data_IF_272644013473
#
_entry.id   IF_272644013473
#
_cell.length_a   1.000
_cell.length_b   1.000
_cell.length_c   1.000
_cell.angle_alpha   90.00
_cell.angle_beta   90.00
_cell.angle_gamma   90.00
#
_symmetry.space_group_name_H-M   'P 1'
#
loop_
_entity.id
_entity.type
_entity.pdbx_description
1 polymer ?
#
# COMPACT_ATOMS: atom_id res chain seq x y z
N UNK A 1 15.64 55.89 -24.23
CA UNK A 1 14.29 56.39 -24.88
C UNK A 1 13.05 55.85 -24.48
N UNK A 2 12.44 56.83 -24.04
CA UNK A 2 10.79 55.94 -23.62
C UNK A 2 9.82 55.38 -24.56
N UNK A 3 9.49 54.09 -24.20
CA UNK A 3 7.91 54.26 -24.42
C UNK A 3 7.14 53.39 -23.40
N UNK A 4 6.25 53.65 -22.62
CA UNK A 4 5.43 53.33 -21.48
C UNK A 4 4.09 53.36 -22.66
N UNK A 5 3.46 52.27 -22.04
CA UNK A 5 1.98 52.37 -22.54
C UNK A 5 1.20 51.57 -21.48
N UNK A 6 0.26 52.42 -20.81
CA UNK A 6 -0.41 52.24 -19.99
C UNK A 6 -1.78 52.10 -20.76
N UNK A 7 -3.00 50.81 -20.25
CA UNK A 7 -4.11 50.15 -20.96
C UNK A 7 -4.89 50.78 -19.99
N UNK A 8 -5.28 52.25 -19.86
CA UNK A 8 -6.72 51.96 -18.88
C UNK A 8 -8.28 51.91 -20.17
N UNK A 9 -8.80 51.17 -18.89
CA UNK A 9 -10.04 50.85 -19.59
C UNK A 9 -10.56 51.58 -19.04
N UNK A 10 -11.70 51.86 -19.90
CA UNK A 10 -12.74 53.19 -19.30
C UNK A 10 -13.80 53.11 -18.51
N UNK A 11 -14.11 53.38 -17.67
CA UNK A 11 -15.53 52.64 -16.80
C UNK A 11 -16.51 54.00 -17.35
N UNK A 12 -17.72 53.18 -17.77
CA UNK A 12 -18.75 53.94 -18.44
C UNK A 12 -19.79 53.79 -17.26
N UNK A 13 -20.11 54.41 -16.61
CA UNK A 13 -21.08 55.24 -15.53
C UNK A 13 -22.47 54.41 -15.39
N UNK A 14 -23.01 54.27 -13.95
CA UNK A 14 -24.08 54.58 -13.39
C UNK A 14 -24.50 53.02 -13.49
N UNK A 15 -25.10 52.84 -12.41
CA UNK A 15 -25.76 52.54 -11.15
C UNK A 15 -24.99 51.64 -9.81
N UNK A 16 -24.90 52.73 -8.99
CA UNK A 16 -24.63 51.65 -7.40
C UNK A 16 -25.92 52.62 -6.91
N UNK A 17 -26.66 51.37 -6.55
CA UNK A 17 -27.28 50.54 -5.66
C UNK A 17 -27.48 50.16 -4.69
N UNK A 18 -27.21 50.23 -3.56
CA UNK A 18 -27.92 49.05 -2.66
C UNK A 18 -27.45 47.95 -2.27
N UNK A 19 -26.28 47.52 -1.42
CA UNK A 19 -26.58 46.59 -0.49
C UNK A 19 -27.52 45.42 -1.23
N UNK A 20 -26.62 44.71 -1.55
CA UNK A 20 -27.24 42.83 -1.65
C UNK A 20 -26.15 42.50 -0.36
N UNK A 21 -26.22 41.79 0.48
CA UNK A 21 -25.16 40.89 1.15
C UNK A 21 -25.07 39.98 0.50
N UNK A 22 -23.62 39.93 0.19
CA UNK A 22 -22.98 38.98 -0.66
C UNK A 22 -23.37 37.67 0.29
N UNK A 23 -23.69 36.69 -0.35
CA UNK A 23 -24.51 34.95 0.13
C UNK A 23 -22.85 34.56 0.06
N UNK A 24 -22.36 34.58 1.09
CA UNK A 24 -21.18 33.71 1.54
C UNK A 24 -21.70 32.61 1.98
N UNK A 25 -22.33 31.38 0.69
CA UNK A 25 -22.73 30.45 0.49
C UNK A 25 -21.38 29.78 1.30
N UNK A 26 -21.45 29.09 2.80
CA UNK A 26 -20.28 28.71 3.29
C UNK A 26 -20.54 27.07 2.41
N UNK A 27 -19.41 27.42 1.69
CA UNK A 27 -18.82 26.21 0.47
C UNK A 27 -18.74 25.19 2.03
N UNK A 28 -19.96 24.23 2.50
CA UNK A 28 -19.36 22.99 3.57
C UNK A 28 -18.52 22.27 2.52
N UNK A 29 -17.40 22.16 3.19
CA UNK A 29 -16.22 21.46 3.45
C UNK A 29 -16.41 19.89 3.26
N UNK A 30 -16.46 19.60 2.40
CA UNK A 30 -16.88 18.15 1.78
C UNK A 30 -16.25 17.01 3.23
N UNK A 31 -17.77 17.26 3.56
CA UNK A 31 -17.50 15.70 5.02
C UNK A 31 -16.83 14.89 4.36
N UNK A 32 -15.83 13.74 5.69
CA UNK A 32 -15.20 12.74 5.25
C UNK A 32 -16.38 11.57 5.25
N UNK A 33 -16.74 10.41 4.43
CA UNK A 33 -17.45 9.68 4.50
C UNK A 33 -16.97 8.41 5.22
N UNK A 34 -17.11 8.33 6.18
CA UNK A 34 -16.32 7.11 7.10
C UNK A 34 -16.26 5.81 6.73
N UNK A 35 -17.90 5.58 7.07
CA UNK A 35 -18.47 4.46 6.69
C UNK A 35 -18.27 4.14 5.06
N UNK A 36 -17.96 4.68 4.01
CA UNK A 36 -17.42 4.54 2.47
C UNK A 36 -16.15 3.94 2.64
N UNK A 37 -14.88 4.99 3.45
CA UNK A 37 -13.42 4.62 3.83
C UNK A 37 -13.25 3.34 4.15
N UNK A 38 -13.92 2.87 5.43
CA UNK A 38 -14.39 1.40 6.16
C UNK A 38 -14.10 0.22 5.29
N UNK A 39 -15.68 0.39 4.28
CA UNK A 39 -15.90 -0.77 3.61
C UNK A 39 -14.91 -0.49 2.35
N UNK A 40 -13.93 0.54 2.12
CA UNK A 40 -13.11 -0.02 1.15
C UNK A 40 -11.56 -0.31 1.48
N UNK A 41 -11.80 -0.15 2.58
CA UNK A 41 -10.64 -0.42 3.48
C UNK A 41 -11.14 -1.96 3.91
N UNK A 42 -12.13 -2.57 3.87
CA UNK A 42 -12.21 -4.35 3.96
C UNK A 42 -12.18 -4.72 2.63
N UNK A 43 -12.75 -3.90 1.94
CA UNK A 43 -11.65 -4.36 0.42
C UNK A 43 -10.53 -4.49 0.15
N UNK A 44 -9.44 -3.64 1.14
CA UNK A 44 -7.69 -3.94 1.36
C UNK A 44 -7.42 -5.36 2.09
N UNK A 45 -9.06 -5.52 3.30
CA UNK A 45 -8.46 -6.95 4.13
C UNK A 45 -8.74 -8.28 2.96
N UNK A 46 -9.44 -7.80 1.94
CA UNK A 46 -9.89 -8.93 0.38
C UNK A 46 -8.64 -9.24 0.01
N UNK A 47 -7.78 -8.23 -0.33
CA UNK A 47 -6.69 -8.04 -1.30
C UNK A 47 -6.06 -8.82 -0.47
N UNK A 48 -5.40 -8.42 0.62
CA UNK A 48 -4.59 -9.10 1.66
C UNK A 48 -4.77 -10.57 1.83
N UNK A 49 -5.99 -10.84 2.02
CA UNK A 49 -5.95 -12.25 2.59
C UNK A 49 -5.72 -13.11 1.02
N UNK A 50 -5.97 -12.56 -0.48
CA UNK A 50 -5.44 -13.42 -0.96
C UNK A 50 -4.15 -13.76 -1.38
N UNK A 51 -2.93 -13.23 -0.21
CA UNK A 51 -1.27 -14.01 0.04
C UNK A 51 -1.72 -14.62 1.28
N UNK A 52 -2.50 -13.98 2.45
CA UNK A 52 -2.77 -14.59 3.80
C UNK A 52 -3.40 -16.10 3.78
N UNK A 53 -4.19 -16.57 2.49
CA UNK A 53 -5.21 -17.12 2.90
C UNK A 53 -3.77 -18.71 2.80
N UNK A 54 -3.24 -18.21 1.70
CA UNK A 54 -2.24 -19.47 0.94
C UNK A 54 -0.90 -19.28 2.04
N UNK A 55 -0.56 -18.37 2.70
CA UNK A 55 0.33 -18.17 3.78
C UNK A 55 0.11 -19.04 4.95
N UNK A 56 -0.87 -19.02 5.56
CA UNK A 56 -1.47 -19.62 6.88
C UNK A 56 -1.41 -20.99 7.02
N UNK A 57 -2.04 -21.52 5.52
CA UNK A 57 -2.31 -23.04 4.94
C UNK A 57 -1.12 -23.83 4.42
N UNK A 58 -0.21 -23.09 4.45
CA UNK A 58 1.16 -23.30 3.35
C UNK A 58 1.17 -24.66 3.66
N UNK A 59 1.45 -25.26 4.60
CA UNK A 59 1.77 -26.28 4.90
C UNK A 59 0.56 -28.15 4.52
N UNK A 60 -0.66 -27.17 4.92
CA UNK A 60 -1.68 -27.99 4.73
C UNK A 60 -1.35 -28.40 2.84
N UNK A 61 -1.52 -26.88 2.32
CA UNK A 61 -1.50 -26.97 0.86
C UNK A 61 -0.46 -28.18 0.32
N UNK A 62 1.08 -28.20 1.26
CA UNK A 62 1.83 -29.17 0.62
C UNK A 62 0.93 -30.67 0.69
N UNK A 63 0.28 -31.09 1.30
CA UNK A 63 -0.46 -31.93 1.87
C UNK A 63 -1.61 -32.37 0.38
N UNK A 64 -2.15 -31.06 -0.19
CA UNK A 64 -3.16 -31.14 -0.73
C UNK A 64 -2.47 -31.53 -2.26
N UNK A 65 -1.18 -30.95 -2.52
CA UNK A 65 -0.13 -31.10 -3.88
C UNK A 65 0.80 -31.94 -3.35
N UNK A 66 1.10 -33.34 -3.33
CA UNK A 66 2.68 -33.62 -2.80
C UNK A 66 3.65 -34.08 -3.76
N UNK A 67 3.56 -33.58 -5.18
CA UNK A 67 4.15 -33.63 -6.40
C UNK A 67 4.89 -31.79 -6.43
N UNK A 68 4.42 -31.23 -5.79
CA UNK A 68 4.63 -29.85 -6.14
C UNK A 68 6.03 -29.30 -5.60
N UNK A 69 6.23 -30.36 -4.81
CA UNK A 69 8.13 -29.95 -4.07
C UNK A 69 8.06 -29.00 -4.17
N UNK A 70 9.16 -28.22 -4.63
CA UNK A 70 10.01 -26.42 -4.17
C UNK A 70 8.96 -25.43 -4.73
N UNK A 71 8.38 -25.82 -6.10
CA UNK A 71 7.50 -24.94 -6.46
C UNK A 71 6.14 -24.87 -6.11
N UNK A 72 5.64 -25.29 -4.64
CA UNK A 72 4.88 -24.76 -3.87
C UNK A 72 4.77 -23.46 -3.31
N UNK A 73 5.81 -22.93 -3.54
CA UNK A 73 6.10 -21.49 -3.10
C UNK A 73 5.57 -20.30 -4.21
N UNK A 74 5.08 -21.07 -5.39
CA UNK A 74 4.52 -20.44 -6.84
C UNK A 74 3.60 -20.03 -6.24
N UNK A 75 3.02 -20.63 -5.50
CA UNK A 75 1.18 -20.76 -4.86
C UNK A 75 1.22 -18.96 -3.92
N UNK A 76 2.10 -18.63 -3.43
CA UNK A 76 2.30 -17.50 -2.84
C UNK A 76 2.63 -16.40 -3.70
N UNK A 77 3.34 -16.66 -4.44
CA UNK A 77 4.33 -15.47 -5.21
C UNK A 77 3.48 -15.01 -6.48
N UNK A 78 2.82 -16.07 -6.98
CA UNK A 78 2.29 -15.66 -8.16
C UNK A 78 1.19 -14.42 -8.27
N UNK A 79 0.53 -14.36 -7.25
CA UNK A 79 0.25 -12.96 -6.74
C UNK A 79 0.31 -11.59 -7.32
N UNK A 80 1.77 -11.81 -6.63
CA UNK A 80 2.52 -10.84 -7.00
C UNK A 80 3.29 -9.98 -8.13
N UNK A 81 3.24 -11.43 -9.42
CA UNK A 81 4.13 -11.31 -10.54
C UNK A 81 3.38 -10.21 -11.24
N UNK A 82 2.02 -10.09 -11.46
CA UNK A 82 1.52 -8.88 -12.27
C UNK A 82 1.46 -7.33 -11.66
N UNK A 83 1.72 -7.73 -10.25
CA UNK A 83 1.84 -6.35 -9.22
C UNK A 83 3.40 -5.94 -9.65
N UNK A 84 4.36 -6.79 -9.72
CA UNK A 84 5.70 -6.60 -9.98
C UNK A 84 5.79 -5.88 -11.80
N UNK A 85 5.13 -6.53 -12.70
CA UNK A 85 4.96 -6.90 -14.38
C UNK A 85 3.99 -5.42 -14.63
N UNK A 86 2.96 -5.07 -13.63
CA UNK A 86 1.96 -3.79 -14.58
C UNK A 86 2.08 -2.73 -13.74
N UNK A 87 2.62 -3.17 -12.32
CA UNK A 87 1.84 -2.16 -10.76
C UNK A 87 1.95 -0.04 -11.81
N UNK A 88 3.41 -0.10 -12.22
CA UNK A 88 3.25 1.08 -12.61
C UNK A 88 2.18 1.81 -13.98
N UNK A 89 1.84 0.94 -14.79
CA UNK A 89 1.01 1.44 -15.60
C UNK A 89 -0.71 1.03 -14.90
N UNK A 90 -0.79 0.04 -14.18
CA UNK A 90 -2.09 0.15 -13.37
C UNK A 90 -2.89 0.82 -13.08
N UNK A 91 -2.02 2.23 -12.80
CA UNK A 91 -2.60 4.00 -12.56
C UNK A 91 -3.10 4.14 -13.44
N UNK A 92 -2.66 4.30 -14.59
CA UNK A 92 -3.27 4.71 -15.98
C UNK A 92 -4.70 3.93 -16.48
N UNK A 93 -4.64 2.24 -16.87
CA UNK A 93 -5.96 1.57 -16.73
C UNK A 93 -6.50 1.62 -15.90
N UNK A 94 -6.40 1.96 -14.37
CA UNK A 94 -7.12 2.22 -13.79
C UNK A 94 -8.11 3.65 -13.84
N UNK A 95 -7.42 4.52 -14.26
CA UNK A 95 -7.71 5.68 -14.26
C UNK A 95 -8.81 6.22 -15.68
N UNK A 96 -8.27 5.03 -16.31
CA UNK A 96 -8.99 4.74 -17.79
C UNK A 96 -10.40 3.93 -17.80
N UNK A 97 -10.41 2.83 -16.96
CA UNK A 97 -11.39 2.26 -16.62
C UNK A 97 -12.24 2.51 -15.59
N UNK A 98 -11.86 3.77 -15.18
CA UNK A 98 -13.10 4.09 -14.20
C UNK A 98 -12.67 3.83 -12.62
N UNK A 99 -12.00 4.40 -11.55
CA UNK A 99 -11.80 4.11 -9.90
C UNK A 99 -12.97 2.90 -9.83
N UNK A 100 -14.28 3.45 -9.74
CA UNK A 100 -15.36 2.01 -9.31
C UNK A 100 -15.50 1.41 -10.02
N UNK A 101 -15.13 1.44 -11.00
CA UNK A 101 -15.04 -0.13 -12.10
C UNK A 101 -13.92 -0.87 -11.49
N UNK A 102 -13.22 -0.33 -11.72
CA UNK A 102 -11.33 -1.57 -11.25
C UNK A 102 -11.63 -2.45 -9.99
N UNK A 103 -12.09 -1.47 -8.99
CA UNK A 103 -12.23 -1.77 -7.58
C UNK A 103 -13.16 -2.62 -7.60
N UNK A 104 -14.64 -2.83 -8.19
CA UNK A 104 -15.76 -3.77 -8.35
C UNK A 104 -15.31 -5.14 -9.03
N UNK A 105 -14.79 -4.45 -10.10
CA UNK A 105 -14.65 -5.85 -11.22
C UNK A 105 -13.50 -7.00 -10.31
N UNK A 106 -12.44 -5.85 -10.09
CA UNK A 106 -11.21 -6.61 -9.16
C UNK A 106 -12.02 -7.29 -7.88
N UNK A 107 -12.65 -7.31 -7.53
CA UNK A 107 -13.21 -7.96 -6.11
C UNK A 107 -14.09 -8.96 -6.97
N UNK A 108 -14.78 -8.87 -7.95
CA UNK A 108 -15.53 -9.88 -8.44
C UNK A 108 -14.32 -11.10 -9.29
N UNK A 109 -13.30 -10.61 -9.85
CA UNK A 109 -12.29 -11.62 -10.15
C UNK A 109 -12.00 -12.38 -9.21
N UNK A 110 -11.53 -11.51 -7.85
CA UNK A 110 -11.16 -12.57 -6.98
C UNK A 110 -11.97 -13.30 -6.23
N UNK A 111 -13.40 -12.80 -5.98
CA UNK A 111 -14.02 -13.80 -5.90
C UNK A 111 -14.46 -15.19 -7.17
N UNK A 112 -14.65 -14.67 -8.15
CA UNK A 112 -14.36 -15.85 -8.84
C UNK A 112 -13.20 -16.84 -8.76
N UNK A 113 -11.91 -16.46 -8.50
CA UNK A 113 -10.76 -17.18 -8.40
C UNK A 113 -10.96 -17.80 -7.32
N UNK A 114 -11.01 -17.29 -6.10
CA UNK A 114 -11.49 -18.16 -4.75
C UNK A 114 -12.45 -18.91 -4.98
N UNK A 115 -13.65 -18.84 -6.05
CA UNK A 115 -14.52 -20.03 -5.65
C UNK A 115 -13.90 -21.02 -6.46
N UNK A 116 -13.46 -20.75 -7.41
CA UNK A 116 -12.31 -21.82 -8.49
C UNK A 116 -11.28 -22.83 -7.33
N UNK A 117 -10.93 -21.69 -6.60
CA UNK A 117 -9.78 -22.70 -5.88
C UNK A 117 -10.52 -23.17 -4.80
N UNK A 118 -11.95 -23.29 -4.25
CA UNK A 118 -12.60 -24.01 -3.30
C UNK A 118 -12.59 -25.51 -4.23
N UNK A 119 -12.95 -26.16 -5.52
CA UNK A 119 -12.78 -26.90 -6.31
C UNK A 119 -11.98 -27.90 -5.98
N UNK A 120 -10.71 -27.64 -5.69
CA UNK A 120 -9.73 -29.03 -5.51
C UNK A 120 -9.57 -28.67 -7.02
N UNK A 121 -8.87 -27.78 -7.70
CA UNK A 121 -8.25 -28.16 -9.24
C UNK A 121 -6.80 -28.58 -9.29
N UNK A 122 -6.77 -29.32 -10.24
CA UNK A 122 -5.26 -29.27 -10.32
C UNK A 122 -4.22 -28.65 -10.35
N UNK A 123 -3.31 -28.64 -9.93
CA UNK A 123 -2.14 -28.08 -9.20
C UNK A 123 -1.67 -26.54 -10.53
N UNK A 124 -1.49 -26.74 -11.93
CA UNK A 124 -1.12 -26.46 -12.85
C UNK A 124 -2.33 -24.75 -13.06
N UNK A 125 -3.56 -25.82 -12.62
CA UNK A 125 -4.92 -24.65 -12.87
C UNK A 125 -5.23 -23.66 -11.83
N UNK A 126 -4.49 -24.69 -10.26
CA UNK A 126 -4.77 -23.56 -8.98
C UNK A 126 -3.38 -22.19 -9.27
N UNK A 127 -2.84 -22.56 -10.12
CA UNK A 127 -1.18 -21.80 -10.33
C UNK A 127 -1.90 -20.61 -11.34
N UNK A 128 -2.39 -20.63 -12.05
CA UNK A 128 -3.14 -20.05 -13.09
C UNK A 128 -4.22 -19.04 -12.50
N UNK A 129 -5.05 -19.76 -11.54
CA UNK A 129 -6.44 -19.03 -10.76
C UNK A 129 -5.44 -17.82 -9.55
N UNK A 130 -4.07 -18.15 -9.40
CA UNK A 130 -3.53 -17.46 -8.56
C UNK A 130 -2.60 -16.15 -9.43
N UNK A 131 -2.18 -16.50 -10.27
CA UNK A 131 -1.51 -15.18 -11.44
C UNK A 131 -2.90 -14.45 -11.94
N UNK A 132 -4.32 -15.22 -12.08
CA UNK A 132 -5.34 -14.11 -12.48
C UNK A 132 -5.54 -13.32 -11.45
N UNK A 133 -5.71 -13.89 -10.14
CA UNK A 133 -5.75 -13.41 -8.89
C UNK A 133 -5.16 -12.29 -8.46
N UNK A 134 -3.66 -11.96 -9.28
CA UNK A 134 -2.98 -10.96 -9.54
C UNK A 134 -3.67 -9.81 -10.16
N UNK A 135 -4.36 -9.62 -10.92
CA UNK A 135 -5.67 -8.28 -11.26
C UNK A 135 -6.30 -7.97 -10.55
N UNK A 136 -6.76 -8.79 -9.55
CA UNK A 136 -8.07 -8.71 -8.52
C UNK A 136 -6.96 -7.94 -7.45
N UNK A 137 -5.84 -8.22 -6.84
CA UNK A 137 -4.56 -7.92 -6.13
C UNK A 137 -4.69 -5.90 -6.53
N UNK A 138 -3.66 -6.16 -7.68
CA UNK A 138 -3.36 -5.08 -8.46
C UNK A 138 -4.67 -3.97 -8.78
N UNK A 139 -5.59 -4.37 -9.16
CA UNK A 139 -6.78 -3.55 -9.17
C UNK A 139 -7.49 -2.62 -7.84
N UNK A 140 -7.57 -3.13 -6.65
CA UNK A 140 -7.53 -3.15 -5.47
C UNK A 140 -7.00 -2.08 -4.81
N UNK A 141 -5.44 -2.74 -4.89
CA UNK A 141 -4.87 -1.77 -4.38
C UNK A 141 -3.97 -0.34 -4.65
N UNK A 142 -4.30 -0.48 -6.16
CA UNK A 142 -4.53 0.45 -6.91
C UNK A 142 -5.64 1.81 -6.82
N UNK A 143 -6.67 1.36 -7.10
CA UNK A 143 -7.89 2.28 -6.94
C UNK A 143 -8.37 2.70 -5.54
N UNK A 144 -7.98 1.38 -4.67
CA UNK A 144 -8.59 2.07 -3.27
C UNK A 144 -8.13 3.14 -2.89
N UNK A 145 -6.53 3.49 -2.59
CA UNK A 145 -5.92 4.23 -2.13
C UNK A 145 -6.34 5.63 -2.94
N UNK A 146 -6.34 5.34 -3.92
CA UNK A 146 -6.74 6.77 -5.08
C UNK A 146 -8.30 7.10 -4.43
N UNK A 147 -9.11 6.39 -4.04
CA UNK A 147 -10.26 6.96 -3.92
C UNK A 147 -10.59 7.43 -2.80
N UNK A 148 -9.95 6.68 -1.49
CA UNK A 148 -9.74 7.32 -0.23
C UNK A 148 -9.73 9.03 -0.34
N UNK A 149 -9.00 9.52 -0.33
CA UNK A 149 -8.48 11.38 -0.45
C UNK A 149 -9.97 11.45 -1.04
N UNK A 150 -10.15 11.04 -1.95
CA UNK A 150 -11.59 11.78 -2.88
C UNK A 150 -12.51 12.44 -1.95
N UNK A 151 -12.73 11.16 -1.05
CA UNK A 151 -13.91 10.73 -0.20
C UNK A 151 -13.85 11.71 1.05
N UNK A 152 -12.70 12.00 1.68
CA UNK A 152 -12.26 12.68 2.90
C UNK A 152 -12.28 13.76 2.94
N UNK A 153 -12.22 14.65 3.72
CA UNK A 153 -12.03 16.20 3.72
C UNK A 153 -10.10 16.39 3.89
N UNK A 154 -10.15 17.70 4.14
CA UNK A 154 -8.36 17.25 3.36
C UNK A 154 -7.93 16.67 5.48
N UNK A 155 -8.48 17.43 5.83
CA UNK A 155 -7.95 17.37 8.02
C UNK A 155 -8.31 15.87 7.87
N UNK A 156 -8.76 14.82 7.14
CA UNK A 156 -9.05 13.57 7.71
C UNK A 156 -8.27 12.32 6.40
N UNK A 157 -7.63 13.04 5.44
CA UNK A 157 -6.95 12.39 4.19
C UNK A 157 -5.64 11.11 5.20
N UNK A 158 -4.64 12.35 5.93
CA UNK A 158 -3.77 11.19 6.46
C UNK A 158 -4.41 10.40 6.93
N UNK A 159 -5.63 10.46 8.41
CA UNK A 159 -6.23 9.18 8.78
C UNK A 159 -6.93 8.29 8.10
N UNK A 160 -7.49 8.33 7.17
CA UNK A 160 -7.91 7.43 6.05
C UNK A 160 -7.09 6.60 5.62
N UNK A 161 -5.38 7.28 5.09
CA UNK A 161 -4.40 6.52 4.73
C UNK A 161 -3.72 5.65 5.29
N UNK A 162 -3.62 6.01 6.85
CA UNK A 162 -2.86 5.68 7.67
C UNK A 162 -3.92 4.21 8.18
N UNK A 163 -5.27 4.42 8.43
CA UNK A 163 -5.91 2.91 8.72
C UNK A 163 -6.09 2.26 6.98
N UNK A 164 -6.03 3.26 6.08
CA UNK A 164 -5.81 1.74 5.11
C UNK A 164 -4.35 0.95 4.76
N UNK A 165 -3.62 1.66 5.20
CA UNK A 165 -2.17 0.95 5.59
C UNK A 165 -2.18 -0.20 6.25
N UNK A 166 -3.00 -0.60 7.54
CA UNK A 166 -2.97 -1.51 8.23
C UNK A 166 -3.77 -2.93 7.67
N UNK A 167 -4.35 -2.58 6.80
CA UNK A 167 -4.66 -3.61 5.87
C UNK A 167 -4.44 -4.98 5.80
N UNK A 168 -3.08 -5.00 5.37
CA UNK A 168 -2.32 -6.13 5.37
C UNK A 168 -1.95 -6.50 6.39
N UNK A 169 -1.60 -6.37 7.65
CA UNK A 169 -1.06 -6.96 8.96
C UNK A 169 -2.93 -7.82 9.74
N UNK A 170 -4.00 -6.30 9.31
CA UNK A 170 -4.98 -6.95 10.62
C UNK A 170 -5.88 -8.13 9.24
N UNK A 171 -5.84 -8.08 7.72
CA UNK A 171 -5.83 -8.97 7.23
C UNK A 171 -5.27 -10.70 7.81
N UNK A 172 -4.10 -10.98 8.15
CA UNK A 172 -3.32 -11.97 8.25
C UNK A 172 -3.86 -12.12 9.84
N UNK A 173 -4.26 -11.05 10.99
CA UNK A 173 -4.36 -11.20 11.98
C UNK A 173 -6.42 -12.40 12.47
N UNK A 174 -6.59 -11.42 10.88
CA UNK A 174 -7.93 -12.16 11.34
C UNK A 174 -8.10 -14.02 10.68
N UNK A 175 -7.19 -13.82 9.65
CA UNK A 175 -7.08 -15.40 8.81
C UNK A 175 -6.81 -16.37 9.50
N UNK A 176 -5.72 -15.69 10.77
CA UNK A 176 -4.83 -16.23 11.55
C UNK A 176 -6.12 -17.19 12.94
N UNK A 177 -6.82 -15.55 13.51
CA UNK A 177 -8.24 -16.34 14.75
C UNK A 177 -9.16 -16.88 13.77
N UNK A 178 -9.39 -16.72 12.70
CA UNK A 178 -11.03 -17.05 12.12
C UNK A 178 -10.57 -17.86 11.16
N UNK A 179 -9.82 -17.60 10.18
CA UNK A 179 -9.56 -18.69 9.18
C UNK A 179 -8.75 -20.35 9.59
N UNK A 180 -8.17 -20.17 10.36
CA UNK A 180 -7.13 -21.39 10.89
C UNK A 180 -8.69 -22.22 11.51
N UNK A 181 -9.49 -21.71 12.60
CA UNK A 181 -10.31 -22.36 13.11
C UNK A 181 -11.53 -22.81 11.98
N UNK A 182 -11.65 -22.10 11.09
CA UNK A 182 -12.34 -22.51 9.62
C UNK A 182 -12.09 -23.84 8.95
N UNK A 183 -10.91 -23.71 9.02
CA UNK A 183 -10.04 -25.05 7.89
C UNK A 183 -9.98 -25.71 8.92
N UNK A 184 -10.00 -26.04 10.24
CA UNK A 184 -9.87 -26.94 11.26
C UNK A 184 -11.07 -27.93 11.42
N UNK A 185 -12.28 -26.82 11.39
CA UNK A 185 -13.61 -27.67 11.32
C UNK A 185 -14.58 -28.34 10.08
N UNK A 186 -13.74 -27.48 9.15
CA UNK A 186 -14.66 -27.77 7.47
C UNK A 186 -13.64 -27.83 6.59
N UNK A 187 -12.64 -28.34 6.63
CA UNK A 187 -11.79 -28.57 6.21
C UNK A 187 -10.78 -27.28 5.39
N UNK A 188 -9.98 -27.67 4.64
CA UNK A 188 -9.04 -26.59 3.86
C UNK A 188 -9.74 -26.01 2.83
N UNK A 189 -10.54 -26.72 1.86
CA UNK A 189 -11.20 -25.51 0.99
C UNK A 189 -12.32 -24.61 1.19
N UNK A 190 -12.37 -24.79 2.56
CA UNK A 190 -13.57 -24.20 2.94
C UNK A 190 -12.76 -22.53 3.18
N UNK A 191 -12.22 -22.17 3.27
CA UNK A 191 -10.85 -21.08 3.50
C UNK A 191 -11.25 -20.00 2.29
N UNK A 192 -11.30 -20.82 1.19
CA UNK A 192 -11.24 -20.37 -0.77
C UNK A 192 -12.62 -20.28 -0.71
N UNK A 193 -13.86 -20.61 -0.45
CA UNK A 193 -15.25 -20.84 -0.80
C UNK A 193 -15.50 -19.05 0.53
N UNK A 194 -15.03 -19.07 1.72
CA UNK A 194 -15.12 -18.23 2.55
C UNK A 194 -14.28 -17.03 1.85
N UNK A 195 -13.38 -16.67 1.67
CA UNK A 195 -12.72 -15.45 1.01
C UNK A 195 -13.89 -15.22 -0.35
N UNK A 196 -14.40 -16.09 -1.16
CA UNK A 196 -14.80 -15.61 -2.58
C UNK A 196 -16.22 -15.37 -2.21
N UNK A 197 -16.98 -15.88 -1.07
CA UNK A 197 -18.27 -15.35 -0.04
C UNK A 197 -18.10 -13.82 0.20
N UNK A 198 -16.47 -13.50 0.93
CA UNK A 198 -16.63 -12.31 1.46
C UNK A 198 -16.14 -11.23 0.13
N UNK A 199 -15.38 -11.48 -1.09
CA UNK A 199 -15.15 -10.57 -1.82
C UNK A 199 -16.60 -10.72 -2.63
N UNK A 200 -17.28 -11.45 -2.86
CA UNK A 200 -18.51 -11.39 -3.55
C UNK A 200 -19.36 -10.14 -2.92
N UNK A 201 -19.41 -10.10 -1.56
CA UNK A 201 -20.21 -9.23 -0.64
C UNK A 201 -19.72 -7.99 -0.87
N UNK A 202 -18.45 -7.70 -0.95
CA UNK A 202 -17.72 -6.59 -0.77
C UNK A 202 -17.82 -6.01 -2.23
N UNK A 203 -17.93 -6.67 -3.01
CA UNK A 203 -18.47 -6.32 -4.47
C UNK A 203 -19.80 -5.57 -4.92
N UNK A 204 -20.75 -6.48 -4.06
CA UNK A 204 -22.29 -5.83 -4.12
C UNK A 204 -22.18 -4.92 -3.32
N UNK A 205 -21.57 -4.23 -2.22
CA UNK A 205 -21.90 -3.39 -1.44
C UNK A 205 -21.51 -2.27 -2.20
N UNK A 206 -19.85 -2.41 -2.99
CA UNK A 206 -19.32 -1.24 -3.07
C UNK A 206 -19.72 -1.18 -4.44
N UNK A 207 -20.89 -1.98 -4.98
CA UNK A 207 -21.00 -1.43 -6.63
C UNK A 207 -22.06 -0.36 -6.15
N UNK A 208 -22.57 -0.71 -4.74
CA UNK A 208 -24.50 0.14 -4.72
C UNK A 208 -23.84 1.44 -4.04
N UNK A 209 -22.85 1.12 -3.03
CA UNK A 209 -21.97 2.35 -2.40
C UNK A 209 -21.71 3.41 -2.91
N UNK A 210 -20.93 3.06 -4.21
CA UNK A 210 -19.91 3.83 -4.59
C UNK A 210 -20.76 4.50 -5.68
N UNK A 211 -21.69 4.26 -6.08
CA UNK A 211 -22.99 5.14 -6.96
C UNK A 211 -23.62 6.58 -6.66
N UNK A 212 -23.35 6.44 -5.42
CA UNK A 212 -23.41 7.88 -4.61
C UNK A 212 -22.03 8.41 -4.58
N UNK A 213 -21.13 7.79 -4.68
CA UNK A 213 -19.45 9.30 -4.77
C UNK A 213 -19.48 9.83 -5.57
N UNK A 214 -18.96 10.77 -5.65
CA UNK A 214 -18.41 11.55 -6.77
C UNK A 214 -16.69 10.52 -7.30
N UNK A 215 -16.80 10.17 -8.48
CA UNK A 215 -15.42 9.59 -8.49
C UNK A 215 -14.55 10.38 -10.06
N UNK A 216 -13.61 10.66 -9.86
CA UNK A 216 -12.97 11.60 -10.84
C UNK A 216 -13.25 11.05 -11.93
N UNK A 217 -13.00 11.99 -13.40
CA UNK A 217 -13.60 11.73 -14.46
C UNK A 217 -12.43 10.74 -14.72
N UNK A 218 -13.00 9.95 -15.79
CA UNK A 218 -12.52 8.56 -16.56
C UNK A 218 -10.98 9.66 -17.74
N UNK A 219 -10.10 8.99 -17.59
CA UNK A 219 -9.31 9.56 -19.02
C UNK A 219 -9.20 8.34 -19.99
N UNK A 220 -8.88 8.86 -21.33
CA UNK A 220 -8.58 8.26 -22.37
C UNK A 220 -7.55 6.94 -21.96
N UNK A 221 -7.89 5.74 -22.73
CA UNK A 221 -7.17 4.64 -22.79
C UNK A 221 -5.77 4.74 -23.24
N UNK A 222 -4.38 4.59 -22.37
CA UNK A 222 -3.43 4.45 -23.23
C UNK A 222 -2.77 3.23 -23.71
N UNK A 223 -2.09 3.87 -24.95
CA UNK A 223 -2.06 2.97 -26.34
C UNK A 223 -1.56 2.26 -26.08
N UNK A 224 -0.66 0.81 -25.85
CA UNK A 224 0.11 -0.05 -25.73
C UNK A 224 1.50 0.86 -26.39
N UNK A 225 1.67 1.20 -27.52
CA UNK A 225 2.92 1.50 -27.82
C UNK A 225 3.15 2.87 -27.11
N UNK A 226 2.92 3.39 -25.93
CA UNK A 226 2.75 4.61 -25.53
C UNK A 226 3.10 3.59 -23.91
N UNK A 227 3.05 3.00 -23.31
CA UNK A 227 3.33 1.97 -22.34
C UNK A 227 4.72 2.31 -21.66
N UNK A 228 5.80 2.29 -22.47
CA UNK A 228 7.23 2.11 -21.88
C UNK A 228 7.45 3.81 -22.05
N UNK A 229 6.98 4.79 -22.43
CA UNK A 229 7.30 5.93 -22.45
C UNK A 229 6.37 5.97 -21.19
N UNK A 230 5.14 6.11 -20.54
CA UNK A 230 4.40 6.09 -19.46
C UNK A 230 5.24 5.50 -18.37
N UNK A 231 5.60 4.76 -18.16
CA UNK A 231 6.68 3.75 -17.10
C UNK A 231 7.93 4.81 -17.33
N UNK A 232 8.37 5.48 -18.33
CA UNK A 232 9.74 6.33 -17.74
C UNK A 232 9.28 7.77 -17.33
N UNK A 233 7.81 8.43 -17.76
CA UNK A 233 7.29 9.47 -16.94
C UNK A 233 6.99 9.37 -15.84
N UNK A 234 6.76 8.34 -15.14
CA UNK A 234 6.67 7.87 -13.94
C UNK A 234 7.55 7.92 -13.29
N UNK A 235 8.71 7.04 -13.26
CA UNK A 235 9.90 6.94 -12.82
C UNK A 235 10.87 8.43 -12.72
N UNK A 236 11.15 9.18 -14.08
CA UNK A 236 11.20 10.34 -13.81
C UNK A 236 10.87 11.31 -12.93
N UNK A 237 9.51 10.96 -12.55
CA UNK A 237 8.41 12.38 -12.09
C UNK A 237 9.24 12.18 -10.19
N UNK A 238 9.94 13.04 -9.44
CA UNK A 238 9.79 13.39 -7.92
C UNK A 238 9.18 12.88 -7.21
N UNK A 239 7.53 13.11 -8.19
CA UNK A 239 6.58 13.33 -7.18
C UNK A 239 5.77 11.74 -6.98
N UNK A 240 5.94 11.30 -8.18
CA UNK A 240 5.25 10.20 -8.54
C UNK A 240 6.26 8.73 -8.14
N UNK A 241 7.08 8.95 -8.22
CA UNK A 241 8.26 7.92 -7.81
C UNK A 241 8.78 7.80 -6.31
N UNK A 242 8.22 8.98 -5.80
CA UNK A 242 8.90 9.12 -4.13
C UNK A 242 8.36 8.13 -3.28
N UNK A 243 7.24 8.18 -2.75
CA UNK A 243 6.78 6.98 -2.30
C UNK A 243 6.69 5.82 -2.71
N UNK A 244 7.07 5.51 -4.24
CA UNK A 244 6.93 3.83 -4.40
C UNK A 244 8.77 3.56 -3.73
N UNK A 245 9.65 4.61 -4.31
CA UNK A 245 11.16 4.61 -3.85
C UNK A 245 11.35 4.15 -2.12
N UNK A 246 10.64 4.64 -1.64
CA UNK A 246 10.46 4.61 0.32
C UNK A 246 9.83 2.84 0.22
N UNK A 247 8.58 3.01 -0.60
CA UNK A 247 8.27 1.62 -0.21
C UNK A 247 8.79 0.73 -0.48
N UNK A 248 9.82 0.55 -1.33
CA UNK A 248 10.08 -0.54 -1.70
C UNK A 248 11.50 -1.04 -0.61
N UNK A 249 12.59 -0.68 -0.02
CA UNK A 249 13.40 -0.03 0.90
C UNK A 249 12.07 -0.78 2.51
N UNK A 250 11.00 -0.08 2.69
CA UNK A 250 10.39 -0.70 3.86
C UNK A 250 10.38 -2.10 3.26
N UNK A 251 9.59 -2.20 2.56
CA UNK A 251 8.95 -3.85 1.94
C UNK A 251 9.95 -4.88 1.79
N UNK A 252 10.96 -4.61 1.39
CA UNK A 252 12.58 -5.37 1.42
C UNK A 252 13.17 -5.76 2.67
N UNK A 253 12.73 -4.96 3.95
CA UNK A 253 12.66 -5.11 5.39
C UNK A 253 11.78 -5.77 6.50
N UNK A 254 10.84 -5.27 6.15
CA UNK A 254 9.38 -5.59 6.83
C UNK A 254 9.27 -6.94 6.94
N UNK A 255 9.06 -7.87 5.66
CA UNK A 255 8.47 -9.14 5.88
C UNK A 255 9.61 -9.98 5.96
N UNK A 256 11.14 -9.77 5.33
CA UNK A 256 12.17 -10.14 5.38
C UNK A 256 12.53 -10.21 7.37
N UNK A 257 12.28 -9.20 7.95
CA UNK A 257 13.15 -9.11 9.15
C UNK A 257 11.97 -9.64 10.36
N UNK A 258 10.69 -9.92 9.81
CA UNK A 258 9.75 -10.55 10.49
C UNK A 258 9.91 -12.09 10.57
N UNK A 259 10.91 -12.40 9.48
CA UNK A 259 10.87 -13.99 9.01
C UNK A 259 12.06 -14.40 9.36
N UNK A 260 13.47 -13.66 9.59
CA UNK A 260 15.04 -14.16 9.49
C UNK A 260 15.14 -13.44 10.83
N UNK A 261 14.70 -12.67 11.31
CA UNK A 261 15.18 -12.22 12.93
C UNK A 261 14.91 -13.40 14.32
N UNK A 262 13.45 -13.89 14.45
CA UNK A 262 13.23 -14.60 15.12
C UNK A 262 13.95 -16.01 15.64
N UNK A 263 15.21 -16.75 14.94
CA UNK A 263 15.91 -17.66 15.54
C UNK A 263 17.17 -16.60 16.36
N UNK A 264 17.08 -15.50 16.39
CA UNK A 264 18.03 -14.72 17.12
C UNK A 264 17.41 -13.86 18.23
N UNK A 265 16.33 -14.31 18.62
CA UNK A 265 15.85 -13.55 19.82
C UNK A 265 16.30 -15.17 20.78
N UNK A 266 15.80 -14.44 21.74
CA UNK A 266 16.02 -15.69 23.26
C UNK A 266 14.49 -16.12 22.72
N UNK A 267 14.47 -17.44 23.21
CA UNK A 267 13.17 -18.46 23.05
C UNK A 267 12.48 -18.02 23.59
N UNK A 268 12.63 -17.28 25.21
CA UNK A 268 11.43 -17.38 26.80
C UNK A 268 10.86 -15.65 25.75
N UNK A 269 11.31 -15.03 25.13
CA UNK A 269 10.45 -13.79 24.55
C UNK A 269 10.19 -13.71 22.94
N UNK A 270 10.79 -14.79 22.40
CA UNK A 270 10.69 -14.71 20.60
C UNK A 270 9.04 -14.70 20.21
N UNK A 271 8.27 -15.55 20.89
CA UNK A 271 7.18 -15.36 20.34
C UNK A 271 6.24 -14.00 20.38
N UNK A 272 6.48 -13.95 21.80
CA UNK A 272 5.83 -12.55 22.27
C UNK A 272 6.67 -10.82 21.38
N UNK A 273 7.78 -11.00 21.15
CA UNK A 273 8.62 -9.83 20.33
C UNK A 273 7.80 -10.20 18.99
N UNK A 274 7.91 -10.79 18.45
CA UNK A 274 7.70 -11.29 16.73
C UNK A 274 5.79 -11.01 16.65
N UNK A 275 4.84 -11.21 17.46
CA UNK A 275 3.30 -11.08 17.84
C UNK A 275 3.52 -9.56 17.74
N UNK A 276 4.24 -9.16 18.43
CA UNK A 276 3.83 -7.90 19.09
C UNK A 276 4.59 -6.71 17.81
N UNK A 277 5.62 -7.06 17.22
CA UNK A 277 6.15 -5.61 15.68
C UNK A 277 5.40 -5.46 15.12
N UNK A 278 3.94 -6.21 14.45
CA UNK A 278 3.41 -6.14 13.56
C UNK A 278 1.92 -5.29 14.35
N UNK A 279 1.76 -5.47 15.78
CA UNK A 279 0.49 -4.96 16.64
C UNK A 279 1.43 -3.62 16.27
N UNK A 280 2.36 -3.44 17.55
CA UNK A 280 3.09 -2.17 17.33
C UNK A 280 3.13 -1.50 16.61
N UNK A 281 3.64 -1.38 15.34
CA UNK A 281 3.55 -0.88 13.75
C UNK A 281 2.40 -0.55 13.56
N UNK A 282 0.86 -1.09 13.87
CA UNK A 282 -0.37 -0.27 13.56
C UNK A 282 -0.39 0.20 14.01
N UNK A 283 -0.46 0.38 15.79
CA UNK A 283 -0.77 1.16 16.59
C UNK A 283 0.17 2.33 16.75
N UNK A 284 1.45 2.61 16.15
CA UNK A 284 2.04 3.21 16.10
C UNK A 284 1.55 4.32 14.61
N UNK A 285 1.68 3.29 13.63
CA UNK A 285 0.70 4.00 12.58
C UNK A 285 -0.28 4.78 12.87
N UNK A 286 -1.54 4.83 13.66
CA UNK A 286 -3.05 5.19 13.38
C UNK A 286 -2.71 6.11 14.97
N UNK A 287 -1.90 5.96 15.58
CA UNK A 287 -1.41 7.34 17.22
C UNK A 287 -0.55 7.99 16.75
N UNK A 288 0.56 7.77 16.97
CA UNK A 288 2.14 9.04 16.70
C UNK A 288 1.94 9.50 14.94
N UNK A 289 1.92 8.41 14.34
CA UNK A 289 1.57 8.54 12.68
C UNK A 289 0.82 9.39 12.19
N UNK A 290 -0.83 9.68 12.63
CA UNK A 290 -1.54 10.46 12.31
C UNK A 290 -1.43 11.75 13.33
N UNK A 291 -0.56 11.37 14.23
CA UNK A 291 -0.54 12.99 14.90
C UNK A 291 0.61 13.66 14.16
N UNK A 292 1.42 13.05 13.67
CA UNK A 292 2.42 13.75 12.96
C UNK A 292 2.04 14.60 11.65
N UNK A 293 1.21 13.19 10.97
CA UNK A 293 0.86 13.80 9.58
C UNK A 293 -0.21 14.87 9.88
N UNK A 294 -0.62 15.23 10.73
CA UNK A 294 -1.59 16.78 11.44
C UNK A 294 -0.50 17.43 11.24
N UNK A 295 0.57 17.75 11.34
CA UNK A 295 1.96 18.56 11.79
C UNK A 295 2.83 18.72 10.89
N UNK A 296 2.84 18.00 9.91
CA UNK A 296 4.42 17.82 9.21
C UNK A 296 4.25 17.29 8.04
N UNK A 297 4.80 17.45 6.37
CA UNK A 297 4.39 16.48 6.19
C UNK A 297 4.72 15.18 5.61
N UNK A 298 4.01 14.72 4.82
CA UNK A 298 3.84 12.51 5.43
C UNK A 298 5.75 12.56 5.00
N UNK A 299 6.54 13.08 3.87
CA UNK A 299 7.99 13.00 3.61
C UNK A 299 8.66 13.29 4.54
N UNK A 300 8.44 13.90 5.58
CA UNK A 300 9.25 14.04 6.35
C UNK A 300 8.91 13.09 7.39
N UNK A 301 7.98 12.38 7.86
CA UNK A 301 7.15 11.84 8.92
C UNK A 301 7.97 10.30 7.99
N UNK A 302 8.23 9.76 7.09
CA UNK A 302 8.31 8.46 6.22
C UNK A 302 10.22 8.63 6.36
N UNK A 303 10.78 10.07 6.36
CA UNK A 303 12.30 10.17 6.23
C UNK A 303 12.54 10.26 8.03
N UNK A 304 11.80 10.44 8.79
CA UNK A 304 12.13 10.13 10.60
C UNK A 304 11.91 8.62 10.77
N UNK A 305 10.85 8.32 10.42
CA UNK A 305 10.96 6.45 10.35
C UNK A 305 11.70 5.86 10.31
N UNK A 306 12.54 6.50 8.96
CA UNK A 306 13.76 5.50 8.31
C UNK A 306 15.05 5.74 9.18
N UNK A 307 15.16 6.90 9.99
CA UNK A 307 16.15 6.97 10.87
C UNK A 307 16.12 6.55 11.82
N UNK A 308 14.80 6.79 12.30
CA UNK A 308 14.16 5.74 13.76
C UNK A 308 14.60 4.29 13.45
N UNK A 309 14.32 3.66 12.35
CA UNK A 309 14.86 2.06 11.74
C UNK A 309 16.28 2.11 11.60
N UNK A 310 16.66 3.13 11.37
CA UNK A 310 18.33 2.90 11.15
C UNK A 310 19.25 2.61 12.77
N UNK A 311 18.59 3.75 13.26
CA UNK A 311 19.00 4.01 15.15
C UNK A 311 18.48 2.50 15.77
N UNK A 312 17.46 2.10 15.25
CA UNK A 312 16.94 0.04 16.05
C UNK A 312 17.86 -0.47 15.29
N UNK A 313 18.26 -0.42 14.22
CA UNK A 313 18.96 -1.44 13.78
C UNK A 313 20.88 -1.38 14.68
N UNK A 314 20.79 -0.08 14.44
CA UNK A 314 22.19 0.48 15.33
C UNK A 314 22.28 -0.37 16.97
N UNK A 315 20.96 0.02 17.24
CA UNK A 315 20.79 -0.88 18.51
C UNK A 315 20.45 -1.89 18.98
N UNK A 316 20.34 -2.89 18.07
CA UNK A 316 20.31 -4.38 17.52
C UNK A 316 21.76 -5.31 17.22
N UNK A 317 22.68 -4.40 17.12
CA UNK A 317 24.21 -4.56 16.55
C UNK A 317 24.44 -4.68 17.74
N UNK A 318 24.38 -3.23 18.07
CA UNK A 318 24.86 -3.14 19.53
C UNK A 318 24.48 -3.94 20.77
N UNK A 319 23.24 -4.29 20.64
CA UNK A 319 22.19 -5.53 22.14
C UNK A 319 21.81 -6.32 21.06
N UNK A 320 21.73 -7.62 20.77
CA UNK A 320 21.52 -8.47 19.85
C UNK A 320 19.96 -9.29 20.19
N UNK A 321 19.18 -8.68 19.67
CA UNK A 321 17.96 -9.46 20.13
C UNK A 321 17.28 -9.07 20.95
N UNK A 322 17.51 -7.68 21.67
CA UNK A 322 16.97 -6.87 22.39
C UNK A 322 15.24 -6.64 22.53
N UNK A 323 14.76 -6.77 23.30
CA UNK A 323 12.82 -7.24 22.56
C UNK A 323 12.62 -5.49 22.48
N UNK A 324 12.99 -4.36 23.74
CA UNK A 324 13.10 -3.09 23.76
C UNK A 324 13.47 -2.35 21.89
N UNK A 325 14.55 -3.17 21.69
CA UNK A 325 14.89 -2.87 20.26
C UNK A 325 14.12 -2.84 19.04
N UNK A 326 13.54 -4.30 19.40
CA UNK A 326 12.92 -4.47 17.82
C UNK A 326 11.46 -4.22 17.95
N UNK A 327 10.53 -3.42 19.47
CA UNK A 327 9.84 -2.87 19.67
C UNK A 327 10.02 -1.71 19.18
N UNK A 328 11.45 -0.47 19.43
CA UNK A 328 11.54 0.68 18.67
C UNK A 328 11.62 0.47 16.98
N UNK A 329 12.18 -0.31 16.28
CA UNK A 329 12.16 -1.04 14.93
C UNK A 329 10.33 -1.09 14.71
N UNK A 330 9.71 -1.43 15.65
CA UNK A 330 8.29 -2.13 14.96
C UNK A 330 7.13 -0.15 15.13
N UNK A 331 8.08 0.68 16.07
CA UNK A 331 7.46 2.17 16.02
C UNK A 331 7.99 3.01 14.43
N UNK A 332 9.21 2.34 14.40
CA UNK A 332 9.51 3.54 12.84
C UNK A 332 8.88 2.21 11.90
N UNK A 333 8.67 1.30 11.56
CA UNK A 333 7.89 0.88 10.40
C UNK A 333 6.27 1.45 10.53
N UNK A 334 5.86 1.63 11.76
CA UNK A 334 4.55 1.99 11.65
C UNK A 334 4.17 3.71 11.08
N UNK A 335 5.67 4.29 11.05
CA UNK A 335 5.37 5.53 10.83
C UNK A 335 6.05 5.87 9.67
N UNK A 336 6.42 4.85 8.77
CA UNK A 336 6.98 4.38 7.56
C UNK A 336 5.72 4.53 6.94
N UNK A 337 5.18 3.25 7.25
CA UNK A 337 4.11 2.59 6.40
C UNK A 337 2.79 3.60 6.37
N UNK A 338 2.54 4.33 7.41
CA UNK A 338 1.58 5.29 7.37
C UNK A 338 1.61 6.33 6.36
N UNK A 339 2.86 6.94 6.43
CA UNK A 339 3.39 8.25 6.01
C UNK A 339 3.30 7.85 4.83
N UNK A 340 3.75 6.92 4.11
CA UNK A 340 4.27 6.11 2.40
C UNK A 340 2.83 6.67 1.59
N UNK A 341 2.16 5.95 2.03
CA UNK A 341 0.71 6.11 2.10
C UNK A 341 -0.28 7.54 1.62
N UNK A 342 0.46 8.45 2.95
CA UNK A 342 -0.50 9.77 2.80
C UNK A 342 0.44 10.65 2.07
N UNK A 343 1.68 10.48 2.01
CA UNK A 343 2.72 11.00 0.78
C UNK A 343 2.13 10.98 -0.56
N UNK A 344 1.29 10.06 -1.18
CA UNK A 344 1.12 10.06 -2.33
C UNK A 344 -0.18 11.49 -2.73
N UNK A 345 -1.22 11.31 -1.82
CA UNK A 345 -2.04 12.21 -2.40
C UNK A 345 -1.19 14.19 -2.23
N UNK A 346 -0.17 14.23 -0.83
CA UNK A 346 0.24 14.92 -0.79
C UNK A 346 1.42 15.88 -1.96
N UNK A 347 1.86 14.41 -2.81
CA UNK A 347 3.01 15.26 -4.09
C UNK A 347 2.25 15.12 -5.39
N UNK A 348 0.96 14.63 -5.55
CA UNK A 348 0.38 14.42 -6.44
C UNK A 348 -1.21 15.00 -6.46
N UNK A 349 -1.18 15.93 -7.13
CA UNK A 349 -2.62 16.88 -6.58
C UNK A 349 -3.84 16.32 -7.46
N UNK A 350 -3.70 15.69 -8.92
CA UNK A 350 -4.43 14.99 -9.52
C UNK A 350 -4.65 13.25 -9.15
N UNK A 351 -5.94 13.02 -9.47
CA UNK A 351 -6.23 11.29 -9.05
C UNK A 351 -5.70 10.34 -10.05
N UNK A 352 -5.43 10.90 -11.15
CA UNK A 352 -4.57 9.98 -12.29
C UNK A 352 -2.90 9.79 -11.49
N UNK A 353 -2.53 10.91 -11.33
CA UNK A 353 -1.40 10.64 -11.11
C UNK A 353 -0.83 10.29 -9.26
N UNK A 354 -2.10 10.37 -8.52
CA UNK A 354 -2.05 9.54 -6.76
C UNK A 354 -2.10 7.94 -8.01
N UNK A 355 -3.11 7.50 -8.74
CA UNK A 355 -3.32 6.44 -9.56
C UNK A 355 -1.93 5.73 -9.75
N UNK A 356 -1.56 6.35 -10.30
CA UNK A 356 0.02 6.20 -11.40
C UNK A 356 1.25 5.93 -10.19
N UNK A 357 1.27 7.15 -8.91
CA UNK A 357 2.20 6.98 -7.85
C UNK A 357 1.62 5.44 -6.79
N UNK A 358 0.66 5.53 -6.80
CA UNK A 358 -0.05 3.74 -6.16
C UNK A 358 0.13 2.77 -6.72
N UNK A 359 0.02 2.95 -8.26
CA UNK A 359 0.65 1.54 -9.07
C UNK A 359 1.81 2.03 -8.85
N UNK A 360 2.81 2.80 -9.22
CA UNK A 360 4.68 2.73 -8.67
C UNK A 360 4.72 1.81 -7.51
N UNK A 361 3.80 2.00 -6.26
CA UNK A 361 3.96 1.65 -5.07
C UNK A 361 3.39 0.20 -5.03
N UNK A 362 3.00 -0.25 -5.94
CA UNK A 362 2.55 -1.61 -5.86
C UNK A 362 3.48 -2.78 -6.30
N UNK A 363 4.01 -2.21 -7.55
CA UNK A 363 5.16 -2.43 -8.00
C UNK A 363 6.60 -2.48 -6.79
N UNK A 364 6.48 -1.50 -6.55
CA UNK A 364 7.78 -1.68 -5.04
C UNK A 364 7.57 -2.87 -4.68
N UNK A 365 6.17 -2.43 -3.53
CA UNK A 365 6.00 -3.53 -2.88
C UNK A 365 5.79 -4.90 -3.44
N UNK A 366 5.40 -5.06 -4.08
CA UNK A 366 5.74 -6.70 -4.58
C UNK A 366 7.40 -7.12 -5.20
N UNK A 367 8.05 -6.06 -5.54
CA UNK A 367 9.31 -6.48 -5.62
C UNK A 367 9.95 -6.55 -4.54
N UNK A 368 10.29 -5.53 -3.40
CA UNK A 368 10.27 -5.55 -2.30
C UNK A 368 10.86 -6.91 -1.64
N UNK A 369 9.32 -7.67 -1.26
CA UNK A 369 8.79 -8.79 -0.52
C UNK A 369 9.32 -10.23 -1.27
N UNK A 370 9.63 -9.66 -2.64
CA UNK A 370 10.00 -10.68 -3.40
C UNK A 370 11.26 -10.96 -3.10
N UNK A 371 12.60 -10.01 -3.38
CA UNK A 371 13.58 -9.50 -2.84
C UNK A 371 14.50 -10.13 -1.67
N UNK A 372 13.32 -9.24 -0.67
CA UNK A 372 13.76 -8.94 0.94
C UNK A 372 14.25 -10.25 1.70
N UNK A 373 13.29 -11.32 1.41
CA UNK A 373 14.12 -12.29 2.47
C UNK A 373 15.24 -13.13 1.70
N UNK A 374 15.20 -13.64 0.39
CA UNK A 374 16.34 -14.02 0.12
C UNK A 374 17.51 -13.42 0.34
N UNK A 375 17.26 -11.78 0.14
CA UNK A 375 18.61 -11.17 0.73
C UNK A 375 18.74 -11.10 2.31
N UNK A 376 18.38 -10.80 2.87
CA UNK A 376 18.41 -11.06 4.42
C UNK A 376 18.85 -12.64 4.74
N UNK A 377 18.64 -13.65 4.08
CA UNK A 377 18.92 -15.07 4.12
C UNK A 377 20.46 -15.01 3.92
N UNK A 378 21.09 -14.43 2.29
CA UNK A 378 22.08 -14.41 1.73
C UNK A 378 23.12 -13.13 2.86
N UNK A 379 22.96 -12.32 3.70
CA UNK A 379 23.29 -11.36 4.89
C UNK A 379 23.79 -12.47 5.70
N UNK A 380 22.74 -13.08 6.33
CA UNK A 380 23.19 -14.67 7.87
C UNK A 380 23.88 -15.48 7.01
N UNK A 381 24.44 -15.40 5.86
CA UNK A 381 24.99 -16.78 5.24
C UNK A 381 26.46 -16.06 5.47
N UNK A 382 26.45 -14.77 5.02
CA UNK A 382 27.64 -14.75 5.17
C UNK A 382 28.18 -13.79 6.34
N UNK A 383 27.66 -13.06 6.90
CA UNK A 383 27.59 -12.15 8.22
C UNK A 383 27.11 -12.54 9.32
N UNK A 384 26.33 -13.46 9.50
CA UNK A 384 25.12 -14.33 10.60
C UNK A 384 24.37 -12.80 10.91
N UNK A 385 24.51 -13.09 12.26
CA UNK A 385 23.48 -11.84 12.69
C UNK A 385 23.44 -10.27 12.35
N UNK A 386 24.69 -10.29 12.27
CA UNK A 386 25.72 -8.83 12.48
C UNK A 386 25.33 -8.17 10.45
N UNK A 387 25.27 -9.04 9.51
CA UNK A 387 24.92 -9.62 8.58
C UNK A 387 23.78 -8.76 7.79
N UNK A 388 23.06 -9.37 8.51
CA UNK A 388 21.31 -9.43 8.49
C UNK A 388 21.06 -7.81 8.92
N UNK A 389 21.64 -7.31 10.64
CA UNK A 389 21.56 -6.21 10.34
C UNK A 389 21.94 -4.95 10.37
N UNK A 390 23.45 -5.05 9.42
CA UNK A 390 24.14 -4.52 8.91
C UNK A 390 23.14 -4.10 7.46
N UNK A 391 23.22 -5.37 6.52
CA UNK A 391 21.93 -4.96 5.47
C UNK A 391 20.87 -3.84 5.91
N UNK A 392 20.21 -4.48 7.21
CA UNK A 392 18.74 -3.46 7.21
C UNK A 392 19.40 -2.20 7.48
N UNK A 393 19.96 -1.95 8.04
CA UNK A 393 20.52 -0.58 8.69
C UNK A 393 20.96 0.31 7.29
N UNK A 394 21.26 -0.16 5.93
CA UNK A 394 22.16 0.32 4.60
C UNK A 394 20.84 0.55 3.98
N UNK A 395 19.74 -0.63 3.72
CA UNK A 395 18.65 -0.36 3.44
C UNK A 395 17.88 1.08 4.25
N UNK A 396 17.95 1.16 5.39
CA UNK A 396 17.25 2.21 5.59
C UNK A 396 17.56 3.46 5.65
N UNK A 397 18.87 3.39 6.01
CA UNK A 397 20.04 4.72 5.39
C UNK A 397 19.22 5.03 3.70
N UNK A 398 19.18 3.85 3.23
CA UNK A 398 18.77 4.13 1.67
C UNK A 398 17.74 4.56 1.72
N UNK A 399 16.93 4.24 2.29
CA UNK A 399 15.17 4.72 2.46
C UNK A 399 15.22 6.21 2.26
N UNK A 400 15.67 6.63 3.63
CA UNK A 400 15.58 7.75 3.98
C UNK A 400 16.86 8.92 2.88
N UNK A 401 17.89 8.32 2.39
CA UNK A 401 19.01 9.26 1.09
C UNK A 401 17.76 8.77 -0.15
N UNK A 402 16.74 8.17 -0.06
CA UNK A 402 15.88 8.53 -1.62
C UNK A 402 15.27 9.23 -1.61
N UNK A 403 14.53 9.35 -0.15
CA UNK A 403 13.27 10.16 -0.63
C UNK A 403 14.01 11.54 -0.26
N UNK A 404 15.15 12.22 0.65
CA UNK A 404 16.43 13.22 1.14
C UNK A 404 16.47 13.76 -0.70
N UNK A 405 17.22 12.74 -1.50
CA UNK A 405 17.24 13.12 -3.07
C UNK A 405 15.99 13.68 -3.97
N UNK A 406 15.14 13.36 -3.47
CA UNK A 406 13.80 12.96 -4.80
C UNK A 406 13.09 14.15 -4.14
N UNK A 407 13.21 14.62 -2.34
CA UNK A 407 13.05 16.15 -2.20
C UNK A 407 13.88 17.02 -2.57
N UNK A 408 14.63 17.48 -2.66
CA UNK A 408 15.67 18.47 -3.27
C UNK A 408 15.05 18.24 -4.80
N UNK A 409 15.48 17.42 -5.22
CA UNK A 409 14.93 17.38 -7.03
C UNK A 409 13.24 18.19 -7.38
N UNK A 410 12.76 18.14 -6.52
CA UNK A 410 11.03 19.07 -6.21
C UNK A 410 11.18 20.37 -5.93
N UNK A 411 12.07 20.27 -4.88
CA UNK A 411 12.44 21.53 -4.71
C UNK A 411 13.34 22.74 -6.33
N UNK A 412 13.86 22.06 -6.53
CA UNK A 412 14.47 22.42 -7.98
C UNK A 412 13.08 22.49 -8.71
N UNK A 413 12.88 22.06 -9.13
CA UNK A 413 11.83 21.75 -10.14
C UNK A 413 10.75 23.18 -9.87
N UNK A 414 10.42 23.65 -8.53
CA UNK A 414 9.68 24.31 -8.40
C UNK A 414 10.12 25.65 -8.31
N UNK A 415 11.16 25.77 -8.37
CA UNK A 415 12.05 26.97 -8.65
C UNK A 415 12.38 27.82 -10.04
N UNK A 416 12.10 26.92 -10.92
CA UNK A 416 11.81 27.24 -12.41
C UNK A 416 10.60 27.40 -13.29
#
# INVERSE_FOLDING_TARGET
>A
MRFGRSWRIPCATRDCNEGSPMNTSHFSQPQTRWGVVMIIWAAGLGAAAQYGKISVIFDQLGLLYPGAGSSLSLTVTMVGVLGILLGVVAGGFVASFGYRRSLVWALWIGAAMSALQALHLPYGLFLATRLIEGLSHLGIVVAAPTLIPQICSPRHRGTALSIWSTFFGVSFALLVWFGLPLVAGFGLLSLFGAHALVMAVLALVLGRVLKTVQVPPRLPLPKLADLPGLHLEIYRSAAKVAPAAGWLFYTTCFVALLTVLPPHLDPAVRVGVISAMPLVSIATSMTLGVWLLRRMAAVRVVQAGFLLAAGGAVWLLLMPGLPLACMALAVAFGLVQGASFASVPQLNVEAAEQAQSNGAMSQAGNMGNAIGTPLMVAAVAVGGYHGMMMLALVLFLGGFAVHAMLARRRGQTAAI
#
